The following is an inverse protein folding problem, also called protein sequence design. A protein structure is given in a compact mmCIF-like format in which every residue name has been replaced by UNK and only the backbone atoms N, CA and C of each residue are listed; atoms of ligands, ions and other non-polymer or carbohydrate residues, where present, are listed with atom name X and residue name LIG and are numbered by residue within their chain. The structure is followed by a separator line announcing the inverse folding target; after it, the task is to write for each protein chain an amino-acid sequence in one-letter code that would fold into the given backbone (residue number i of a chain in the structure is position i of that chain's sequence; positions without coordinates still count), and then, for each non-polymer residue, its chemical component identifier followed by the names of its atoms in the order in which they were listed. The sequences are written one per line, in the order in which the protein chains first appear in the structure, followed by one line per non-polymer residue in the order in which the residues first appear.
data_IF_106320067199
#
_entry.id   IF_106320067199
#
_cell.length_a   1.000
_cell.length_b   1.000
_cell.length_c   1.000
_cell.angle_alpha   90.00
_cell.angle_beta   90.00
_cell.angle_gamma   90.00
#
_symmetry.space_group_name_H-M   'P 1'
#
loop_
_entity.id
_entity.type
_entity.pdbx_description
1 polymer ?
#
# COMPACT_ATOMS: atom_id res chain seq x y z
N UNK A 1 -14.15 9.03 -14.12
CA UNK A 1 -13.15 8.54 -13.71
C UNK A 1 -13.09 8.47 -12.40
N UNK A 2 -13.16 7.03 -11.70
CA UNK A 2 -13.22 6.41 -10.84
C UNK A 2 -11.60 6.32 -10.08
N UNK A 3 -10.79 6.95 -10.58
CA UNK A 3 -9.01 6.63 -10.17
C UNK A 3 -8.86 8.32 -9.54
N UNK A 4 -8.29 7.91 -8.34
CA UNK A 4 -8.12 8.65 -7.27
C UNK A 4 -6.80 8.87 -6.64
N UNK A 5 -6.34 9.78 -6.31
CA UNK A 5 -4.88 10.08 -5.94
C UNK A 5 -5.03 10.86 -4.45
N UNK A 6 -3.85 9.59 -4.36
CA UNK A 6 -3.53 10.22 -2.41
C UNK A 6 -2.05 10.38 -2.04
N UNK A 7 -1.43 11.43 -1.53
CA UNK A 7 0.01 11.84 -1.73
C UNK A 7 0.33 10.80 -0.52
N UNK A 8 1.70 10.00 -0.55
CA UNK A 8 2.57 9.82 0.64
C UNK A 8 3.42 10.60 1.08
N UNK A 9 3.29 10.80 1.73
CA UNK A 9 4.65 12.21 2.32
C UNK A 9 5.31 12.00 3.34
N UNK A 10 6.60 12.01 3.32
CA UNK A 10 7.38 12.24 4.13
C UNK A 10 7.56 13.71 5.46
N UNK A 11 7.41 13.36 7.07
CA UNK A 11 7.13 14.39 7.54
C UNK A 11 8.53 13.90 8.60
N UNK A 12 9.20 15.03 8.79
CA UNK A 12 10.65 14.68 9.83
C UNK A 12 11.08 15.70 10.62
N UNK A 13 11.36 15.78 11.40
CA UNK A 13 12.45 16.71 12.81
C UNK A 13 12.82 18.57 11.77
N UNK A 14 13.55 18.36 10.95
CA UNK A 14 14.14 19.02 10.44
C UNK A 14 13.30 19.61 9.30
N UNK A 15 12.06 18.87 8.43
CA UNK A 15 10.53 19.57 8.10
C UNK A 15 9.49 19.09 8.18
N UNK A 16 8.61 19.82 9.24
CA UNK A 16 6.97 19.15 9.54
C UNK A 16 6.37 19.72 8.77
N UNK A 17 6.77 20.57 7.57
CA UNK A 17 5.76 20.37 6.20
C UNK A 17 5.32 19.28 5.81
N UNK A 18 4.83 19.08 5.36
CA UNK A 18 4.64 17.08 4.43
C UNK A 18 5.14 17.66 3.26
N UNK A 19 6.03 16.44 2.68
CA UNK A 19 6.62 16.60 1.33
C UNK A 19 6.12 15.30 0.63
N UNK A 20 5.24 15.47 -0.94
CA UNK A 20 5.05 14.12 -1.26
C UNK A 20 6.13 13.14 -1.83
N UNK A 21 6.17 12.01 -1.40
CA UNK A 21 7.49 10.92 -1.56
C UNK A 21 6.94 10.45 -3.10
N UNK A 22 5.94 10.40 -3.01
CA UNK A 22 4.94 9.25 -3.92
C UNK A 22 3.35 9.31 -4.20
N UNK A 23 2.40 9.17 -5.03
CA UNK A 23 0.95 9.11 -5.26
C UNK A 23 0.40 7.72 -5.32
N UNK A 24 -0.11 7.34 -4.70
CA UNK A 24 -0.99 6.14 -4.77
C UNK A 24 -1.92 6.18 -5.28
N UNK A 25 -2.40 5.67 -6.36
CA UNK A 25 -3.49 5.60 -7.78
C UNK A 25 -4.31 4.28 -7.12
N UNK A 26 -5.76 4.95 -6.66
CA UNK A 26 -6.77 3.51 -6.47
C UNK A 26 -7.98 3.74 -6.60
N UNK A 27 -8.94 2.86 -6.72
CA UNK A 27 -10.52 2.99 -7.44
C UNK A 27 -10.89 3.14 -5.75
N UNK A 28 -11.81 4.19 -5.55
CA UNK A 28 -12.94 4.21 -4.59
C UNK A 28 -13.80 3.07 -4.63
N UNK A 29 -13.35 1.88 -3.89
CA UNK A 29 -14.90 1.08 -3.71
C UNK A 29 -16.31 1.45 -3.24
N UNK A 30 -16.16 2.30 -2.31
CA UNK A 30 -16.91 3.20 -1.72
C UNK A 30 -17.90 4.35 -3.23
N UNK A 31 -17.30 4.49 -3.61
CA UNK A 31 -18.00 5.35 -4.52
C UNK A 31 -18.02 4.94 -5.76
N UNK A 32 -17.52 3.46 -6.40
CA UNK A 32 -18.41 2.43 -7.47
C UNK A 32 -19.07 1.71 -6.79
N UNK A 33 -19.61 1.25 -5.55
CA UNK A 33 -20.73 0.78 -4.61
C UNK A 33 -21.98 1.42 -4.84
N UNK A 34 -21.84 2.94 -4.48
CA UNK A 34 -22.45 3.81 -4.62
C UNK A 34 -23.19 4.33 -6.31
N UNK A 35 -22.40 4.11 -7.30
CA UNK A 35 -22.84 4.45 -8.24
C UNK A 35 -22.94 3.02 -8.86
N UNK A 36 -22.54 1.94 -8.54
CA UNK A 36 -23.02 0.98 -9.58
C UNK A 36 -24.18 -0.34 -8.51
N UNK A 37 -24.28 -0.60 -7.62
CA UNK A 37 -24.59 -1.34 -6.70
C UNK A 37 -24.97 -0.78 -5.46
N UNK A 38 -25.84 0.40 -5.05
CA UNK A 38 -25.82 0.87 -3.83
C UNK A 38 -26.62 0.27 -2.18
N UNK A 39 -27.22 -0.94 -3.18
CA UNK A 39 -27.67 -1.75 -1.73
C UNK A 39 -27.41 -2.79 -1.92
N UNK A 40 -25.97 -3.22 -2.43
CA UNK A 40 -25.63 -4.48 -2.19
C UNK A 40 -24.24 -4.63 -1.27
N UNK A 41 -24.10 -4.90 -0.29
CA UNK A 41 -23.03 -4.70 0.52
C UNK A 41 -22.08 -6.20 -0.12
N UNK A 42 -20.94 -5.41 -0.98
CA UNK A 42 -19.31 -5.97 -1.51
C UNK A 42 -18.51 -6.87 -0.67
N UNK A 43 -19.12 -6.12 0.81
CA UNK A 43 -17.63 -6.67 1.34
C UNK A 43 -18.52 -8.21 2.07
N UNK A 44 -19.80 -8.28 2.39
CA UNK A 44 -20.36 -9.43 2.98
C UNK A 44 -19.79 -11.08 2.20
N UNK A 45 -19.73 -10.72 0.84
CA UNK A 45 -19.28 -12.00 0.20
C UNK A 45 -17.45 -11.66 -0.44
N UNK A 46 -16.94 -12.13 0.43
CA UNK A 46 -15.11 -12.85 0.54
C UNK A 46 -14.47 -12.95 -1.21
N UNK A 47 -15.52 -13.51 -1.53
CA UNK A 47 -14.99 -14.40 -3.16
C UNK A 47 -16.04 -12.76 -3.88
N UNK A 48 -16.64 -12.63 -3.95
CA UNK A 48 -17.13 -11.32 -5.08
C UNK A 48 -16.11 -10.36 -4.82
N UNK A 49 -15.94 -10.30 -3.77
CA UNK A 49 -15.25 -8.75 -3.28
C UNK A 49 -13.58 -9.26 -4.28
N UNK A 50 -12.81 -10.24 -4.06
CA UNK A 50 -11.36 -10.66 -4.32
C UNK A 50 -11.73 -10.54 -6.35
N UNK A 51 -13.21 -11.17 -6.81
CA UNK A 51 -13.32 -10.90 -8.25
C UNK A 51 -13.32 -9.84 -8.77
N UNK A 52 -13.93 -8.98 -7.50
CA UNK A 52 -14.47 -7.28 -8.10
C UNK A 52 -13.04 -6.70 -8.29
N UNK A 53 -11.63 -6.93 -6.90
CA UNK A 53 -10.60 -5.92 -7.00
C UNK A 53 -9.62 -6.50 -7.91
N UNK A 54 -9.44 -7.75 -8.15
CA UNK A 54 -8.67 -8.29 -9.75
C UNK A 54 -9.30 -7.81 -11.07
N UNK A 55 -10.74 -7.63 -11.01
CA UNK A 55 -11.11 -6.71 -12.38
C UNK A 55 -10.66 -5.18 -12.09
N UNK A 56 -10.76 -4.64 -11.38
CA UNK A 56 -10.52 -3.28 -11.29
C UNK A 56 -8.87 -3.22 -11.25
N UNK A 57 -7.90 -3.98 -10.65
CA UNK A 57 -6.88 -4.02 -10.95
C UNK A 57 -6.42 -4.16 -12.67
N UNK A 58 -7.00 -4.70 -13.46
CA UNK A 58 -6.61 -5.15 -14.91
C UNK A 58 -7.62 -3.99 -15.65
N UNK A 59 -8.49 -3.30 -15.60
CA UNK A 59 -8.98 -1.45 -15.72
C UNK A 59 -8.04 -0.74 -15.36
N UNK A 60 -7.29 -0.65 -13.85
CA UNK A 60 -6.49 0.51 -13.31
C UNK A 60 -5.07 -0.11 -14.64
N UNK A 61 -4.67 -1.28 -14.72
CA UNK A 61 -3.51 -1.39 -15.69
C UNK A 61 -3.60 -0.60 -17.11
N UNK A 62 -4.85 -1.21 -18.14
CA UNK A 62 -4.93 -0.73 -19.05
C UNK A 62 -5.16 0.72 -19.04
N UNK A 63 -5.79 1.59 -17.97
CA UNK A 63 -6.27 3.06 -18.02
C UNK A 63 -4.58 3.75 -18.28
N UNK A 64 -3.45 3.07 -17.27
CA UNK A 64 -1.90 3.25 -17.38
C UNK A 64 -1.65 2.96 -18.35
N UNK A 65 -1.80 1.77 -19.07
CA UNK A 65 -1.11 1.84 -20.69
C UNK A 65 -1.54 2.89 -21.57
N UNK A 66 -2.31 3.43 -21.08
CA UNK A 66 -3.23 4.53 -22.38
C UNK A 66 -2.87 5.79 -22.02
N UNK A 67 -2.76 6.33 -20.61
CA UNK A 67 -2.52 7.22 -20.18
C UNK A 67 -0.68 7.86 -20.65
N UNK A 68 -0.56 9.12 -21.16
CA UNK A 68 0.57 9.41 -21.60
C UNK A 68 1.53 9.60 -20.25
N UNK A 69 2.79 9.32 -20.82
CA UNK A 69 4.36 9.09 -19.95
C UNK A 69 3.71 10.01 -18.31
N UNK A 70 3.75 11.19 -18.43
CA UNK A 70 3.73 12.16 -17.33
C UNK A 70 2.82 11.58 -16.35
N UNK A 71 1.98 10.69 -15.84
CA UNK A 71 1.48 9.95 -14.98
C UNK A 71 2.22 8.95 -14.22
N UNK A 72 3.44 8.43 -14.61
CA UNK A 72 4.21 7.78 -14.19
C UNK A 72 5.49 7.97 -13.79
N UNK A 73 5.65 8.96 -15.00
CA UNK A 73 6.94 9.95 -14.62
C UNK A 73 7.14 10.75 -13.23
N UNK A 74 6.17 10.40 -12.33
CA UNK A 74 6.27 10.79 -10.94
C UNK A 74 6.09 9.38 -9.80
N UNK A 75 7.04 9.19 -8.96
CA UNK A 75 6.44 8.08 -8.11
C UNK A 75 5.28 7.64 -8.00
N UNK A 76 4.90 6.79 -8.46
CA UNK A 76 3.26 6.11 -7.64
C UNK A 76 3.35 4.55 -7.32
N UNK A 77 2.38 4.41 -6.64
CA UNK A 77 2.08 3.40 -5.94
C UNK A 77 0.87 2.68 -6.40
N UNK A 78 0.34 1.39 -7.03
CA UNK A 78 -0.88 0.57 -7.41
C UNK A 78 -0.45 -0.43 -6.22
N UNK A 79 -2.23 -0.22 -6.47
CA UNK A 79 -2.61 -1.92 -5.61
C UNK A 79 -3.14 -2.84 -6.70
N UNK A 80 -2.92 -4.12 -6.45
CA UNK A 80 -2.33 -5.15 -7.08
C UNK A 80 -3.03 -5.93 -6.63
N UNK A 81 -3.88 -7.05 -7.11
CA UNK A 81 -3.59 -8.70 -6.31
C UNK A 81 -3.00 -9.65 -7.04
N UNK A 82 -1.77 -10.17 -6.06
CA UNK A 82 -0.71 -11.05 -6.59
C UNK A 82 -1.25 -12.12 -8.17
N UNK A 83 -2.39 -12.55 -8.43
CA UNK A 83 -3.37 -12.73 -9.61
C UNK A 83 -2.76 -11.86 -10.86
N UNK A 84 -3.45 -10.54 -10.51
CA UNK A 84 -2.67 -10.02 -11.28
C UNK A 84 -1.39 -9.63 -12.21
N UNK A 85 -0.67 -9.51 -11.38
CA UNK A 85 0.67 -9.32 -11.57
C UNK A 85 0.92 -10.57 -12.24
N UNK A 86 0.66 -11.85 -12.00
CA UNK A 86 1.00 -12.84 -13.11
C UNK A 86 0.28 -13.17 -14.01
N UNK A 87 -0.62 -12.16 -14.26
CA UNK A 87 -1.46 -11.73 -16.04
C UNK A 87 -1.07 -11.40 -16.74
N UNK A 88 -1.34 -11.65 -18.15
CA UNK A 88 -1.04 -10.80 -19.67
C UNK A 88 -1.19 -9.71 -19.76
N UNK A 89 -1.83 -9.13 -18.67
CA UNK A 89 -2.38 -7.68 -18.60
C UNK A 89 -1.35 -6.70 -18.14
N UNK A 90 -0.39 -7.46 -16.98
CA UNK A 90 0.55 -7.23 -16.25
C UNK A 90 1.54 -6.67 -17.02
N UNK A 91 2.10 -8.36 -17.91
CA UNK A 91 3.17 -8.43 -18.52
C UNK A 91 3.04 -7.00 -20.03
N UNK A 92 1.90 -6.88 -20.27
CA UNK A 92 1.71 -5.70 -20.89
C UNK A 92 2.06 -4.45 -20.76
N UNK A 93 1.52 -4.12 -19.13
CA UNK A 93 2.26 -3.09 -18.66
C UNK A 93 3.51 -3.01 -18.29
N UNK A 94 4.05 -3.43 -17.70
CA UNK A 94 5.59 -3.69 -17.60
C UNK A 94 6.33 -3.31 -19.03
N UNK A 95 5.79 -4.06 -20.27
CA UNK A 95 6.39 -3.86 -21.55
C UNK A 95 5.96 -2.55 -22.01
N UNK A 96 5.29 -1.43 -21.39
CA UNK A 96 4.63 -0.33 -22.14
C UNK A 96 5.60 0.61 -21.14
N UNK A 97 6.05 0.49 -19.98
CA UNK A 97 6.71 1.47 -19.06
C UNK A 97 8.50 1.13 -19.79
N UNK A 98 9.46 2.57 -19.55
CA UNK A 98 10.55 2.45 -19.51
C UNK A 98 11.86 2.11 -18.68
N UNK A 99 12.77 1.44 -18.80
CA UNK A 99 13.16 0.93 -18.01
C UNK A 99 13.64 1.38 -16.76
N UNK A 100 13.56 2.44 -16.90
CA UNK A 100 14.12 3.79 -15.69
C UNK A 100 12.29 4.00 -14.82
N UNK A 101 11.43 3.94 -15.56
CA UNK A 101 10.57 4.07 -14.93
C UNK A 101 9.81 3.31 -13.70
N UNK A 102 10.46 1.76 -13.71
CA UNK A 102 9.63 0.53 -13.21
C UNK A 102 9.98 0.78 -11.62
N UNK A 103 11.87 1.30 -11.90
CA UNK A 103 11.74 1.71 -10.03
C UNK A 103 11.21 2.30 -9.39
N UNK A 104 10.41 3.76 -9.98
CA UNK A 104 9.37 4.78 -9.68
C UNK A 104 8.05 4.30 -9.00
N UNK A 105 7.87 3.03 -9.01
CA UNK A 105 6.50 2.04 -8.97
C UNK A 105 6.89 1.00 -7.69
N UNK A 106 5.28 1.56 -6.75
CA UNK A 106 5.46 0.73 -5.88
C UNK A 106 3.89 -0.30 -6.23
N UNK A 107 3.95 -1.47 -6.23
CA UNK A 107 3.04 -2.75 -5.87
C UNK A 107 3.00 -2.85 -4.56
N UNK A 108 1.36 -2.56 -4.02
CA UNK A 108 0.76 -2.68 -2.78
C UNK A 108 -0.09 -3.93 -3.16
N UNK A 109 0.23 -4.84 -2.16
CA UNK A 109 -0.12 -6.33 -1.93
C UNK A 109 -0.83 -6.24 -0.46
N UNK A 110 -2.04 -6.99 -0.51
CA UNK A 110 -2.67 -7.24 0.62
C UNK A 110 -2.39 -8.49 1.38
N UNK A 111 -1.99 -8.74 2.72
CA UNK A 111 -1.96 -9.82 3.39
C UNK A 111 -2.38 -10.57 3.00
N UNK A 112 -4.15 -10.95 2.75
CA UNK A 112 -4.95 -11.53 2.88
C UNK A 112 -4.26 -12.13 1.40
N UNK A 113 -4.54 -11.84 0.05
CA UNK A 113 -3.79 -12.30 -1.12
C UNK A 113 -2.70 -12.86 -0.79
N UNK A 114 -1.39 -12.30 -0.38
CA UNK A 114 -0.25 -12.70 -0.04
C UNK A 114 -0.32 -14.54 0.64
N UNK A 115 -0.97 -14.13 1.63
CA UNK A 115 -0.69 -15.74 2.52
C UNK A 115 -1.98 -16.30 2.03
N UNK A 116 -2.68 -16.13 1.52
CA UNK A 116 -3.77 -17.43 0.55
C UNK A 116 -2.85 -18.70 -0.10
N UNK A 117 -2.06 -17.80 -0.79
CA UNK A 117 -1.16 -18.64 -2.23
C UNK A 117 -0.05 -18.06 -1.90
N UNK A 118 1.21 -18.41 -0.58
CA UNK A 118 2.25 -18.19 -0.85
C UNK A 118 3.38 -18.47 -2.13
N UNK A 119 2.92 -19.49 -2.30
CA UNK A 119 3.76 -20.47 -3.59
C UNK A 119 3.82 -18.99 -4.98
N UNK A 120 2.24 -18.35 -5.27
CA UNK A 120 2.24 -17.64 -6.10
C UNK A 120 2.93 -16.32 -5.99
N UNK A 121 2.64 -15.84 -4.52
CA UNK A 121 3.35 -14.76 -4.02
C UNK A 121 4.94 -14.53 -4.24
N UNK A 122 5.87 -15.61 -3.72
CA UNK A 122 7.06 -15.74 -3.96
C UNK A 122 7.65 -15.55 -5.41
N UNK A 123 6.45 -16.36 -6.02
CA UNK A 123 7.26 -16.10 -7.93
C UNK A 123 6.30 -14.81 -8.61
N UNK A 124 5.96 -14.23 -8.06
CA UNK A 124 5.58 -12.65 -8.38
C UNK A 124 6.22 -11.61 -7.85
N UNK A 125 6.91 -11.81 -6.40
CA UNK A 125 7.92 -10.76 -5.72
C UNK A 125 9.31 -11.13 -6.89
N UNK A 126 9.94 -12.58 -6.87
CA UNK A 126 11.04 -12.55 -8.02
C UNK A 126 11.01 -12.03 -9.09
N UNK A 127 9.95 -12.13 -9.41
CA UNK A 127 9.15 -11.33 -10.66
C UNK A 127 9.13 -9.88 -10.93
N UNK A 128 8.55 -9.51 -9.54
CA UNK A 128 8.99 -7.97 -10.00
C UNK A 128 10.40 -7.59 -9.60
N UNK A 129 10.99 -8.16 -7.97
CA UNK A 129 12.46 -7.63 -8.30
C UNK A 129 13.30 -7.18 -9.19
N UNK A 130 12.95 -8.96 -9.68
CA UNK A 130 14.02 -8.92 -11.27
C UNK A 130 13.95 -7.69 -12.12
N UNK A 131 12.87 -7.05 -12.43
CA UNK A 131 12.34 -6.01 -13.04
C UNK A 131 12.27 -4.24 -12.32
N UNK A 132 12.70 -4.70 -11.24
CA UNK A 132 12.91 -2.81 -10.26
C UNK A 132 12.05 -2.70 -9.91
N UNK A 133 10.38 -3.21 -9.80
CA UNK A 133 9.55 -2.61 -8.63
C UNK A 133 9.89 -2.60 -7.59
N UNK A 134 9.36 -2.04 -6.71
CA UNK A 134 8.99 -1.82 -5.54
C UNK A 134 7.60 -2.36 -5.11
N UNK A 135 7.88 -3.15 -3.79
CA UNK A 135 6.76 -3.98 -3.05
C UNK A 135 6.48 -3.11 -1.71
N UNK A 136 5.40 -3.29 -1.62
CA UNK A 136 4.70 -2.29 -0.60
C UNK A 136 3.58 -4.06 0.10
N UNK A 137 3.57 -3.82 1.57
CA UNK A 137 2.92 -4.78 2.06
C UNK A 137 1.81 -3.36 2.84
N UNK A 138 0.51 -3.71 2.16
CA UNK A 138 -0.85 -2.81 2.33
C UNK A 138 -1.51 -3.59 3.53
N UNK A 139 -2.37 -2.58 4.65
CA UNK A 139 -3.36 -2.95 5.37
C UNK A 139 -2.68 -3.71 6.28
N UNK A 140 -1.47 -3.49 7.05
CA UNK A 140 -0.93 -3.60 8.19
C UNK A 140 -1.90 -3.42 9.39
N UNK A 141 -1.93 -4.13 10.39
CA UNK A 141 -2.77 -3.83 11.89
C UNK A 141 -1.38 -4.36 12.69
N UNK A 142 -1.45 -3.49 13.74
CA UNK A 142 -0.56 -3.48 15.28
C UNK A 142 -0.04 -5.37 15.53
N UNK A 143 -1.48 -6.11 15.56
CA UNK A 143 -1.18 -7.42 15.68
C UNK A 143 -0.83 -7.93 14.62
N UNK A 144 -0.76 -8.17 13.08
CA UNK A 144 0.05 -8.62 12.21
C UNK A 144 1.11 -8.48 11.89
N UNK A 145 2.08 -7.27 12.40
CA UNK A 145 2.79 -6.46 11.99
C UNK A 145 4.09 -7.28 13.17
N UNK A 146 3.67 -8.02 13.79
CA UNK A 146 4.63 -8.70 14.94
C UNK A 146 5.18 -10.42 14.00
N UNK A 147 4.28 -10.44 13.10
CA UNK A 147 4.60 -12.18 12.35
C UNK A 147 5.23 -11.66 11.63
N UNK A 148 4.85 -10.37 10.88
CA UNK A 148 6.10 -10.04 9.85
C UNK A 148 7.68 -9.62 9.42
N UNK A 149 8.14 -11.05 9.20
CA UNK A 149 9.57 -10.73 8.42
C UNK A 149 9.67 -9.70 7.04
N UNK A 150 10.11 -8.80 7.18
CA UNK A 150 10.16 -8.30 5.92
C UNK A 150 10.79 -8.07 5.04
N UNK A 151 12.18 -8.69 5.40
CA UNK A 151 13.26 -8.91 4.65
C UNK A 151 13.02 -10.74 4.05
N UNK A 152 12.51 -11.53 4.68
CA UNK A 152 13.00 -12.50 4.26
C UNK A 152 11.54 -12.92 3.21
N UNK A 153 10.80 -12.20 3.39
CA UNK A 153 9.19 -11.88 2.84
C UNK A 153 9.38 -11.22 1.14
N UNK A 154 10.58 -10.09 1.33
CA UNK A 154 10.93 -9.30 0.24
C UNK A 154 10.06 -7.76 0.07
N UNK A 155 9.45 -7.34 0.90
CA UNK A 155 9.00 -6.04 1.44
C UNK A 155 9.62 -4.90 1.57
N UNK A 156 10.10 -3.96 0.24
CA UNK A 156 10.47 -2.73 0.19
C UNK A 156 10.05 -1.70 1.64
N UNK A 157 8.27 -1.60 1.55
CA UNK A 157 7.69 -0.75 2.33
C UNK A 157 6.63 -1.55 3.33
N UNK A 158 5.88 -1.04 4.03
CA UNK A 158 5.16 -1.39 5.28
C UNK A 158 4.18 -0.53 5.11
N UNK A 159 2.93 -0.88 5.06
CA UNK A 159 2.02 0.18 5.54
C UNK A 159 0.98 0.23 7.13
N UNK A 160 1.46 0.20 7.63
CA UNK A 160 0.51 0.04 8.71
C UNK A 160 -0.94 1.28 9.07
N UNK A 161 -1.78 0.55 8.97
CA UNK A 161 -2.58 1.22 10.10
C UNK A 161 -3.29 2.19 11.21
N UNK A 162 -3.57 3.08 11.22
CA UNK A 162 -3.09 3.75 12.40
C UNK A 162 -4.65 3.30 13.14
N UNK A 163 -5.14 3.17 14.14
CA UNK A 163 -6.51 2.77 15.24
C UNK A 163 -6.10 3.61 15.92
N UNK A 164 -7.10 4.41 16.67
CA UNK A 164 -7.42 5.05 18.20
C UNK A 164 -6.66 3.62 19.28
N UNK A 165 -6.60 2.54 18.97
CA UNK A 165 -6.65 1.86 20.00
C UNK A 165 -5.14 1.24 19.99
N UNK A 166 -4.40 1.81 19.24
CA UNK A 166 -3.22 1.89 19.40
C UNK A 166 -2.36 2.77 20.49
N UNK A 167 -2.85 3.77 20.56
CA UNK A 167 -2.33 4.95 21.23
C UNK A 167 -3.51 4.12 23.03
N UNK A 168 -4.33 3.73 22.96
CA UNK A 168 -5.17 3.58 24.03
C UNK A 168 -4.11 2.31 25.19
N UNK A 169 -3.26 2.64 25.40
CA UNK A 169 -2.12 2.06 26.32
C UNK A 169 -1.79 2.35 27.52
N UNK A 170 -2.83 2.16 28.23
CA UNK A 170 -2.85 2.55 30.12
C UNK A 170 -1.35 1.65 30.39
N UNK A 171 -0.90 0.66 30.01
CA UNK A 171 0.32 -0.41 30.53
C UNK A 171 1.92 0.52 29.73
N UNK A 172 1.82 1.12 28.90
CA UNK A 172 2.86 1.55 27.94
C UNK A 172 4.07 0.08 27.43
N UNK A 173 3.30 -0.80 27.81
CA UNK A 173 4.17 -2.71 27.39
C UNK A 173 3.81 -2.42 25.66
N UNK A 174 2.50 -2.13 25.21
CA UNK A 174 2.20 -2.51 23.84
C UNK A 174 2.74 -1.76 22.89
N UNK A 175 3.11 -0.39 22.99
CA UNK A 175 3.58 0.52 22.72
C UNK A 175 5.19 0.37 22.09
N UNK A 176 5.80 -0.27 23.89
CA UNK A 176 7.16 -1.03 23.59
C UNK A 176 7.35 -1.69 22.29
N UNK A 177 6.60 -3.19 22.60
CA UNK A 177 6.47 -3.91 21.70
C UNK A 177 6.32 -3.69 20.22
N UNK A 178 5.60 -2.67 20.05
CA UNK A 178 5.26 -2.05 18.36
C UNK A 178 6.49 -1.50 18.03
N UNK A 179 6.89 -0.76 18.64
CA UNK A 179 8.72 -0.16 18.36
C UNK A 179 9.45 -1.11 18.10
N UNK A 180 9.47 -2.10 19.09
CA UNK A 180 10.86 -3.19 18.77
C UNK A 180 10.29 -4.07 17.54
N UNK A 181 8.87 -4.28 17.19
CA UNK A 181 8.34 -4.63 15.83
C UNK A 181 8.86 -4.01 14.61
N UNK A 182 8.77 -2.29 14.96
CA UNK A 182 8.98 -1.30 13.69
C UNK A 182 10.37 -1.81 14.00
N UNK A 183 11.25 -1.43 14.82
CA UNK A 183 12.91 -1.55 14.90
C UNK A 183 13.44 -2.69 14.01
N UNK A 184 12.99 -3.89 13.98
CA UNK A 184 13.18 -5.22 13.13
C UNK A 184 12.98 -4.97 12.33
N UNK A 185 11.85 -4.50 11.73
CA UNK A 185 10.83 -4.14 10.07
C UNK A 185 11.95 -2.85 9.05
N UNK A 186 12.63 -1.98 10.05
CA UNK A 186 13.18 -1.10 9.92
C UNK A 186 12.64 0.21 9.84
N UNK A 187 12.21 1.07 10.71
CA UNK A 187 11.57 2.44 10.40
C UNK A 187 11.44 3.63 9.29
N UNK A 188 12.45 3.13 8.76
CA UNK A 188 12.48 4.00 7.34
C UNK A 188 11.71 3.60 6.41
N UNK A 189 11.35 2.14 6.51
CA UNK A 189 10.60 1.51 5.90
C UNK A 189 9.34 1.27 6.17
N UNK A 190 8.27 1.77 7.53
CA UNK A 190 7.16 2.09 7.77
C UNK A 190 6.44 3.31 7.42
N UNK A 191 5.15 3.02 6.92
CA UNK A 191 4.35 4.32 6.32
C UNK A 191 3.02 3.82 7.30
N UNK A 192 2.75 5.21 7.88
CA UNK A 192 1.49 5.47 8.83
C UNK A 192 0.52 5.65 7.95
N UNK A 193 -0.18 5.15 7.46
CA UNK A 193 -1.36 5.51 6.73
C UNK A 193 -3.17 5.49 7.72
N UNK A 194 -3.48 5.93 7.48
CA UNK A 194 -5.17 6.49 8.00
C UNK A 194 -4.76 7.36 8.93
N UNK A 195 -3.78 8.53 8.78
CA UNK A 195 -3.33 9.78 9.09
C UNK A 195 -4.22 10.78 9.18
N UNK A 196 -5.80 10.63 10.17
CA UNK A 196 -6.57 11.23 9.23
C UNK A 196 -7.08 12.26 10.79
N UNK A 197 -5.07 12.59 11.92
CA UNK A 197 -5.53 13.37 12.86
C UNK A 197 -4.04 13.58 12.86
N UNK A 198 -4.25 14.83 13.99
CA UNK A 198 -2.76 14.74 14.52
C UNK A 198 -2.14 14.28 15.54
N UNK A 199 -3.11 13.03 16.28
CA UNK A 199 -2.66 12.24 16.79
C UNK A 199 -2.23 10.88 15.98
N UNK A 200 -2.30 10.95 15.06
CA UNK A 200 -1.77 9.59 14.35
C UNK A 200 -0.35 10.13 13.54
N UNK A 201 -0.41 10.84 13.63
CA UNK A 201 0.87 11.34 13.40
C UNK A 201 1.91 11.98 14.43
N UNK A 202 1.64 12.41 15.40
CA UNK A 202 2.08 11.89 16.68
C UNK A 202 2.60 10.69 16.53
N UNK A 203 1.56 10.01 17.23
CA UNK A 203 1.56 8.24 17.25
C UNK A 203 2.84 7.88 16.36
N UNK A 204 2.63 8.16 15.00
CA UNK A 204 3.96 7.54 13.99
C UNK A 204 5.52 8.26 14.43
N UNK A 205 5.10 9.61 15.22
CA UNK A 205 6.76 10.04 15.25
C UNK A 205 7.00 9.24 16.68
N UNK A 206 6.19 9.08 17.21
CA UNK A 206 6.53 7.90 18.53
C UNK A 206 7.09 6.50 18.30
N UNK A 207 6.69 6.20 17.12
CA UNK A 207 7.26 5.06 16.75
C UNK A 207 8.46 5.12 15.73
N UNK A 208 8.81 6.43 15.73
CA UNK A 208 10.48 7.04 14.76
C UNK A 208 9.96 6.64 13.52
N UNK A 209 8.79 6.76 13.00
CA UNK A 209 8.21 6.78 11.07
C UNK A 209 8.37 7.99 10.78
N UNK A 210 8.95 8.22 9.31
CA UNK A 210 8.79 9.60 9.35
C UNK A 210 7.95 9.77 7.76
N UNK A 211 7.11 8.36 7.10
CA UNK A 211 6.35 8.40 6.97
C UNK A 211 4.67 8.13 6.49
N UNK A 212 4.34 9.23 6.17
CA UNK A 212 2.47 9.20 6.14
C UNK A 212 1.71 9.06 5.37
N UNK A 213 0.33 8.68 5.56
CA UNK A 213 -0.40 8.55 4.44
C UNK A 213 -1.93 8.66 4.84
N UNK A 214 -2.61 9.62 4.40
CA UNK A 214 -4.19 10.18 5.18
C UNK A 214 -4.46 11.58 4.89
N UNK A 215 -5.59 11.72 5.33
CA UNK A 215 -6.45 13.05 5.05
C UNK A 215 -5.83 14.20 5.58
N UNK A 216 -5.19 13.93 6.63
CA UNK A 216 -4.70 15.29 7.97
C UNK A 216 -3.60 15.77 6.81
N UNK A 217 -2.88 15.12 6.03
CA UNK A 217 -2.13 15.20 5.46
C UNK A 217 -1.77 15.72 3.96
N UNK A 218 -3.09 15.67 3.30
CA UNK A 218 -3.50 15.83 1.77
C UNK A 218 -3.49 17.22 1.84
#
# INVERSE_FOLDING_TARGET
NLMRRQPVCAITPANPNPQPIFQELYISIDELRKSVVPDFDLLSNLWLFRHLTQTLDLRMLQVLIHNDDSTIDSSISINLNVKTILSPEFINFDNSLKASSRGTVVVELQPIDIFSDMGAYMFARDFMRERGYRIALDGLNHQILQFIDREHLGFDLLKLFWSPEMADDNSGTRLAELKEHVDRCGRARLIVARCDSDEAVRFGQSLGSTVYQGRYID
#
